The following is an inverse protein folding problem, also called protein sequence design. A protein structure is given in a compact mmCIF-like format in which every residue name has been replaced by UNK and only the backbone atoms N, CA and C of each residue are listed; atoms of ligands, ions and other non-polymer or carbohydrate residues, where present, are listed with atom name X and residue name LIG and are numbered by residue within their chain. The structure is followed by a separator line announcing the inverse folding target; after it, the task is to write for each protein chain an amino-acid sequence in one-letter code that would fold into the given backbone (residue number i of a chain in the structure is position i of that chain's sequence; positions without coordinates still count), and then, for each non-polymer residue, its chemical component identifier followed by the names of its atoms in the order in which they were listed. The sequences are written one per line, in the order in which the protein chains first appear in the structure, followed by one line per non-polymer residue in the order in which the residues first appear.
data_IF_696806981003
#
_entry.id   IF_696806981003
#
_cell.length_a   1.000
_cell.length_b   1.000
_cell.length_c   1.000
_cell.angle_alpha   90.00
_cell.angle_beta   90.00
_cell.angle_gamma   90.00
#
_symmetry.space_group_name_H-M   'P 1'
#
loop_
_entity.id
_entity.type
_entity.pdbx_description
1 polymer ?
#
# COMPACT_ATOMS: atom_id res chain seq x y z
N UNK A 1 -10.39 -5.88 -8.52
CA UNK A 1 -9.08 -6.47 -7.08
C UNK A 1 -9.34 -5.03 -6.34
N UNK A 2 -10.08 -4.82 -5.36
CA UNK A 2 -9.89 -3.96 -4.20
C UNK A 2 -9.24 -4.40 -3.00
N UNK A 3 -8.68 -3.29 -2.33
CA UNK A 3 -8.35 -3.36 -0.54
C UNK A 3 -8.66 -2.69 -0.10
N UNK A 4 -8.89 -2.95 1.28
CA UNK A 4 -9.13 -2.21 2.62
C UNK A 4 -7.92 -1.98 3.45
N UNK A 5 -7.15 -1.00 3.55
CA UNK A 5 -5.66 -1.19 4.63
C UNK A 5 -6.33 -0.02 5.82
N UNK A 6 -5.88 -1.08 6.77
CA UNK A 6 -6.48 -0.04 8.37
C UNK A 6 -5.75 1.16 8.52
N UNK A 7 -6.39 1.98 9.41
CA UNK A 7 -5.16 2.67 10.09
C UNK A 7 -4.58 2.34 11.36
N UNK A 8 -3.46 1.69 11.18
CA UNK A 8 -3.30 0.65 12.41
C UNK A 8 -2.51 1.43 13.54
N UNK A 9 -2.61 0.93 14.79
CA UNK A 9 -1.79 1.74 15.50
C UNK A 9 -0.25 1.72 15.72
N UNK A 10 0.49 2.84 16.61
CA UNK A 10 1.62 3.56 16.05
C UNK A 10 2.70 1.76 16.22
N UNK A 11 2.85 0.50 16.49
CA UNK A 11 3.67 -0.02 17.31
C UNK A 11 3.56 -0.89 15.51
N UNK A 12 5.54 -0.84 15.35
CA UNK A 12 5.47 -1.33 13.94
C UNK A 12 6.44 -2.84 14.39
N UNK A 13 5.76 -3.94 14.53
CA UNK A 13 5.65 -5.23 14.41
C UNK A 13 7.31 -5.21 13.66
N UNK A 14 7.90 -5.07 12.77
CA UNK A 14 9.21 -5.11 11.88
C UNK A 14 9.81 -4.21 12.38
N UNK A 15 10.89 -4.25 13.29
CA UNK A 15 11.51 -2.36 13.17
C UNK A 15 12.41 -2.81 12.67
N UNK A 16 12.40 -1.29 11.65
CA UNK A 16 14.32 -1.45 10.91
C UNK A 16 13.66 -1.54 9.40
N UNK A 17 12.12 -1.81 9.24
CA UNK A 17 11.47 -1.92 7.82
C UNK A 17 11.23 -0.24 6.99
N UNK A 18 11.49 0.25 8.03
CA UNK A 18 11.20 1.66 7.17
C UNK A 18 12.48 2.23 7.09
N UNK A 19 13.69 1.91 8.11
CA UNK A 19 14.73 2.52 7.78
C UNK A 19 15.50 2.10 6.52
N UNK A 20 15.33 0.56 6.38
CA UNK A 20 15.66 0.31 4.88
C UNK A 20 15.29 1.14 3.51
N UNK A 21 14.24 1.31 4.19
CA UNK A 21 13.78 2.42 2.36
C UNK A 21 13.63 3.78 2.80
N UNK A 22 13.91 4.60 3.80
CA UNK A 22 13.72 5.73 4.66
C UNK A 22 14.44 6.84 3.71
N UNK A 23 15.25 6.96 2.82
CA UNK A 23 15.88 7.54 2.26
C UNK A 23 15.53 7.96 0.89
N UNK A 24 14.73 7.10 0.46
CA UNK A 24 13.78 6.90 -0.66
C UNK A 24 12.35 7.61 -0.63
N UNK A 25 11.98 8.27 -0.50
CA UNK A 25 10.50 8.88 -0.36
C UNK A 25 9.97 9.35 -1.84
N UNK A 26 9.07 8.96 -1.68
CA UNK A 26 8.07 8.51 -2.98
C UNK A 26 7.25 9.94 -3.16
N UNK A 27 6.41 9.91 -1.56
CA UNK A 27 5.67 10.94 -1.47
C UNK A 27 5.20 11.04 0.16
N UNK A 28 5.33 12.44 0.63
CA UNK A 28 4.14 12.57 2.02
C UNK A 28 3.72 13.59 2.33
N UNK A 29 2.36 14.01 3.35
CA UNK A 29 2.03 14.68 2.94
C UNK A 29 0.39 14.61 3.41
N UNK A 30 -0.20 15.60 3.09
CA UNK A 30 -1.74 15.20 3.47
C UNK A 30 -2.75 14.97 2.21
N UNK A 31 -2.49 15.11 1.43
CA UNK A 31 -2.65 15.04 0.03
C UNK A 31 -3.29 13.57 -0.86
N UNK A 32 -4.29 13.31 -0.65
CA UNK A 32 -4.20 11.54 -0.84
C UNK A 32 -4.67 11.82 -2.83
N UNK A 33 -5.09 12.83 -3.07
CA UNK A 33 -4.59 12.73 -4.89
C UNK A 33 -3.49 12.68 -5.57
N UNK A 34 -2.49 13.70 -4.24
CA UNK A 34 -1.40 13.79 -5.05
C UNK A 34 -0.39 12.53 -4.16
N UNK A 35 -0.38 11.52 -3.11
CA UNK A 35 -0.49 10.59 -3.53
C UNK A 35 -0.37 9.38 -4.31
N UNK A 36 -2.11 9.05 -5.12
CA UNK A 36 -2.18 8.84 -5.80
C UNK A 36 -1.56 8.79 -6.92
N UNK A 37 -1.43 9.87 -7.14
CA UNK A 37 -0.64 10.00 -8.69
C UNK A 37 0.91 9.68 -8.77
N UNK A 38 1.27 9.93 -7.20
CA UNK A 38 2.63 9.09 -7.65
C UNK A 38 2.93 8.26 -7.38
N UNK A 39 2.26 7.57 -6.83
CA UNK A 39 2.04 5.96 -6.82
C UNK A 39 1.95 5.59 -7.89
N UNK A 40 0.44 5.96 -9.01
CA UNK A 40 0.62 5.45 -9.87
C UNK A 40 1.45 5.64 -11.11
N UNK A 41 2.25 6.51 -11.46
CA UNK A 41 3.11 6.58 -11.71
C UNK A 41 4.44 5.25 -11.81
N UNK A 42 4.34 4.73 -10.48
CA UNK A 42 5.43 3.81 -10.39
C UNK A 42 5.35 2.75 -10.23
N UNK A 43 3.96 2.06 -10.26
CA UNK A 43 2.83 1.23 -9.95
C UNK A 43 2.39 1.29 -11.00
N UNK A 44 1.20 0.76 -10.49
CA UNK A 44 -0.19 0.97 -11.95
C UNK A 44 -1.40 1.96 -10.65
N UNK A 45 -2.40 2.44 -12.44
CA UNK A 45 -2.98 3.29 -12.05
C UNK A 45 -4.48 3.05 -11.24
N UNK A 46 -4.08 3.61 -10.15
CA UNK A 46 -5.55 3.33 -9.27
C UNK A 46 -6.39 4.63 -8.56
N UNK A 47 -7.36 4.45 -8.35
CA UNK A 47 -8.40 5.02 -7.27
C UNK A 47 -8.38 4.72 -5.67
N UNK A 48 -8.15 5.82 -5.08
CA UNK A 48 -8.16 5.64 -3.21
C UNK A 48 -9.44 6.49 -3.07
N UNK A 49 -10.22 5.86 -1.83
CA UNK A 49 -11.19 6.29 -1.29
C UNK A 49 -10.98 6.45 0.67
N UNK A 50 -10.77 7.90 0.32
CA UNK A 50 -10.45 7.50 2.22
C UNK A 50 -12.01 7.42 3.43
N UNK A 51 -12.14 6.56 4.41
CA UNK A 51 -13.10 5.98 5.16
C UNK A 51 -13.48 7.42 5.84
N UNK A 52 -12.38 8.26 5.99
CA UNK A 52 -12.36 9.52 7.47
C UNK A 52 -11.70 10.21 6.56
N UNK A 53 -12.34 11.76 7.27
CA UNK A 53 -11.76 13.24 6.41
C UNK A 53 -10.26 13.15 7.44
N UNK A 54 -10.31 12.98 8.56
CA UNK A 54 -9.00 13.48 9.16
C UNK A 54 -8.03 12.26 9.33
N UNK A 55 -6.87 12.47 8.56
CA UNK A 55 -5.51 12.13 8.59
C UNK A 55 -5.43 11.38 10.19
N UNK A 56 -5.14 9.68 10.88
CA UNK A 56 -4.14 10.13 12.05
C UNK A 56 -2.81 10.28 12.03
N UNK A 57 -1.98 10.34 10.66
CA UNK A 57 -0.91 10.52 10.39
C UNK A 57 -0.37 11.21 9.18
N UNK A 58 0.52 11.80 8.73
CA UNK A 58 0.73 12.20 7.55
C UNK A 58 1.15 10.85 6.49
N UNK A 59 0.35 10.96 5.21
CA UNK A 59 1.01 10.26 4.48
C UNK A 59 2.39 10.41 3.90
N UNK A 60 3.08 8.69 3.86
CA UNK A 60 4.20 8.42 3.72
C UNK A 60 4.59 7.19 2.66
N UNK A 61 4.97 7.20 1.84
CA UNK A 61 5.48 6.21 0.88
C UNK A 61 6.73 6.56 0.57
N UNK A 62 7.32 5.31 0.81
CA UNK A 62 8.86 4.99 0.18
C UNK A 62 9.18 4.08 -0.64
N UNK A 63 9.88 4.17 -1.87
CA UNK A 63 9.80 3.53 -2.95
C UNK A 63 11.51 3.30 -3.19
N UNK A 64 11.83 1.92 -3.60
CA UNK A 64 13.32 1.75 -3.89
C UNK A 64 13.34 0.38 -4.91
N UNK A 65 13.89 0.99 -6.13
CA UNK A 65 14.05 -0.29 -7.18
C UNK A 65 15.09 -0.71 -7.08
N UNK A 66 14.84 -2.58 -6.81
CA UNK A 66 15.89 -2.78 -6.97
C UNK A 66 16.18 -3.72 -8.09
N UNK A 67 16.71 -3.50 -9.38
CA UNK A 67 16.60 -4.53 -10.43
C UNK A 67 15.22 -4.72 -11.15
N UNK A 68 15.28 -6.02 -10.97
CA UNK A 68 13.55 -6.37 -11.24
C UNK A 68 12.41 -6.31 -10.46
N UNK A 69 13.00 -6.14 -9.28
CA UNK A 69 12.33 -6.13 -7.84
C UNK A 69 12.24 -4.48 -7.69
N UNK A 70 10.86 -4.38 -7.22
CA UNK A 70 10.69 -2.78 -6.55
C UNK A 70 9.97 -3.21 -4.92
N UNK A 71 10.32 -2.09 -3.99
CA UNK A 71 9.97 -2.26 -2.45
C UNK A 71 9.49 -1.25 -2.38
N UNK A 72 8.52 -1.09 -1.53
CA UNK A 72 7.44 -0.03 -1.30
C UNK A 72 7.29 -0.08 -0.08
N UNK A 73 7.27 1.37 1.03
CA UNK A 73 6.21 0.86 2.44
C UNK A 73 5.34 2.09 1.78
N UNK A 74 4.53 1.95 2.48
CA UNK A 74 3.16 2.61 2.17
C UNK A 74 2.56 2.81 3.76
N UNK A 75 2.19 4.16 3.84
CA UNK A 75 1.34 4.34 4.87
C UNK A 75 0.36 5.61 4.42
N UNK A 76 -0.53 5.63 4.67
CA UNK A 76 -1.63 6.40 4.03
C UNK A 76 -2.52 7.32 5.35
N UNK A 77 -1.92 6.96 6.33
CA UNK A 77 -2.13 8.01 7.62
C UNK A 77 -3.66 7.52 8.32
N UNK A 78 -4.50 6.53 7.24
CA UNK A 78 -5.81 6.80 7.56
C UNK A 78 -6.31 5.12 6.71
N UNK A 79 -7.69 4.74 7.24
CA UNK A 79 -7.78 3.75 6.21
C UNK A 79 -8.73 4.59 5.25
N UNK A 80 -7.86 3.62 4.08
CA UNK A 80 -8.13 3.52 2.33
C UNK A 80 -8.53 2.38 2.02
N UNK A 81 -9.60 2.95 1.08
CA UNK A 81 -9.63 1.54 -0.30
C UNK A 81 -8.74 2.07 -1.41
N UNK A 82 -8.28 0.65 -1.40
CA UNK A 82 -7.33 0.96 -2.67
C UNK A 82 -8.18 0.31 -4.27
N UNK A 83 -8.30 0.75 -4.89
CA UNK A 83 -8.62 -0.04 -6.52
C UNK A 83 -7.79 0.14 -7.12
N UNK A 84 -6.95 -0.54 -7.51
CA UNK A 84 -5.97 -0.68 -8.49
C UNK A 84 -6.43 -0.88 -10.16
N UNK A 85 -5.73 -0.67 -11.23
CA UNK A 85 -6.01 -0.84 -12.39
C UNK A 85 -5.73 -2.27 -12.27
N UNK A 86 -6.00 -3.39 -13.50
CA UNK A 86 -5.05 -4.61 -14.00
C UNK A 86 -3.89 -4.63 -13.45
N UNK A 87 -3.24 -5.27 -12.97
CA UNK A 87 -1.66 -5.61 -12.70
C UNK A 87 -1.26 -6.69 -14.05
N UNK A 88 -1.21 -5.93 -14.87
CA UNK A 88 -0.87 -6.95 -16.48
C UNK A 88 0.91 -7.20 -16.08
N UNK A 89 1.60 -7.25 -15.77
CA UNK A 89 2.66 -7.70 -16.37
C UNK A 89 3.82 -7.91 -14.47
N UNK A 90 3.18 -7.45 -13.61
CA UNK A 90 3.61 -8.24 -12.56
C UNK A 90 3.36 -8.88 -11.27
N UNK A 91 3.70 -9.48 -10.40
CA UNK A 91 3.29 -9.98 -9.21
C UNK A 91 3.16 -8.98 -7.87
N UNK A 92 1.82 -8.81 -6.97
CA UNK A 92 2.18 -7.98 -6.04
C UNK A 92 2.32 -8.39 -4.94
N UNK A 93 3.44 -8.56 -4.37
CA UNK A 93 3.62 -8.81 -3.09
C UNK A 93 3.56 -8.48 -1.84
N UNK A 94 2.13 -8.09 -0.92
CA UNK A 94 1.81 -7.44 0.20
C UNK A 94 2.37 -7.87 1.74
N UNK A 95 2.87 -7.35 2.63
CA UNK A 95 3.14 -7.45 3.60
C UNK A 95 2.77 -6.68 4.52
N UNK A 96 1.19 -6.55 5.62
CA UNK A 96 1.45 -5.73 6.64
C UNK A 96 2.43 -5.86 7.90
N UNK A 97 2.48 -4.96 8.22
CA UNK A 97 3.31 -4.33 9.20
C UNK A 97 2.62 -3.74 10.18
N UNK A 98 1.81 -2.77 10.51
CA UNK A 98 0.90 -2.51 11.21
C UNK A 98 -0.65 -2.92 10.58
N UNK A 99 -1.37 -3.30 11.41
CA UNK A 99 -2.88 -3.18 11.04
C UNK A 99 -3.15 -4.63 10.33
N UNK A 100 -4.01 -4.63 9.15
CA UNK A 100 -4.17 -5.51 8.27
C UNK A 100 -5.06 -4.83 6.93
N UNK A 101 -5.19 -5.64 5.97
CA UNK A 101 -5.70 -5.92 4.88
C UNK A 101 -7.21 -6.68 4.39
N UNK A 102 -8.30 -5.63 3.63
CA UNK A 102 -9.27 -6.86 2.97
C UNK A 102 -9.02 -6.75 1.90
N UNK A 103 -9.24 -7.73 0.98
CA UNK A 103 -8.67 -7.78 -0.13
C UNK A 103 -9.81 -8.65 -1.16
N UNK A 104 -10.38 -8.44 -2.00
CA UNK A 104 -11.29 -8.61 -2.66
C UNK A 104 -10.59 -8.50 -4.16
N UNK A 105 -10.58 -10.10 -4.95
CA UNK A 105 -10.41 -10.31 -5.97
C UNK A 105 -11.36 -10.98 -7.06
N UNK A 106 -12.18 -10.72 -7.86
CA UNK A 106 -13.44 -11.28 -8.43
C UNK A 106 -14.18 -11.53 -7.21
N UNK A 107 -15.05 -12.62 -6.99
CA UNK A 107 -15.96 -13.36 -6.16
C UNK A 107 -14.93 -13.25 -4.97
N UNK A 108 -13.72 -13.74 -5.00
CA UNK A 108 -12.95 -13.58 -3.56
C UNK A 108 -12.26 -12.54 -2.57
N UNK A 109 -12.94 -12.69 -1.61
CA UNK A 109 -12.11 -11.76 -0.61
C UNK A 109 -11.77 -12.77 0.82
N UNK A 110 -10.31 -12.05 1.03
CA UNK A 110 -9.60 -12.17 2.23
C UNK A 110 -8.86 -11.60 3.16
N UNK A 111 -8.64 -11.46 4.24
CA UNK A 111 -8.02 -10.40 4.96
C UNK A 111 -6.49 -11.04 5.00
N UNK A 112 -5.79 -9.90 5.10
CA UNK A 112 -3.81 -10.10 5.40
C UNK A 112 -3.77 -9.17 6.94
N UNK A 113 -3.24 -10.60 7.56
CA UNK A 113 -2.77 -9.87 8.70
C UNK A 113 -1.36 -9.45 9.35
N UNK A 114 -0.95 -9.38 10.13
CA UNK A 114 0.67 -9.19 10.71
C UNK A 114 0.89 -10.88 10.79
N UNK A 115 2.14 -10.97 10.09
CA UNK A 115 2.13 -12.32 9.91
C UNK A 115 2.29 -13.10 8.95
N UNK A 116 1.74 -12.26 7.84
CA UNK A 116 1.16 -13.22 6.61
C UNK A 116 1.34 -12.30 5.48
N UNK A 117 1.50 -13.14 4.39
CA UNK A 117 1.97 -12.21 3.05
C UNK A 117 1.04 -12.71 2.07
N UNK A 118 0.43 -11.55 1.33
CA UNK A 118 -0.53 -11.98 0.03
C UNK A 118 0.27 -11.94 -1.39
N UNK A 119 0.12 -12.46 -1.84
CA UNK A 119 0.42 -12.59 -3.63
C UNK A 119 -0.61 -12.11 -4.26
N UNK A 120 -0.32 -11.33 -5.14
CA UNK A 120 -1.70 -10.98 -6.16
C UNK A 120 -1.04 -11.36 -7.35
N UNK A 121 -1.42 -12.00 -8.01
CA UNK A 121 -0.60 -12.21 -9.40
C UNK A 121 -1.34 -11.56 -10.73
N UNK A 122 -0.46 -11.39 -11.42
CA UNK A 122 -0.60 -10.60 -12.61
C UNK A 122 -1.93 -10.57 -13.43
N UNK A 123 -2.87 -10.19 -13.42
CA UNK A 123 -4.34 -10.28 -13.95
C UNK A 123 -4.17 -9.46 -16.14
N UNK A 124 -4.58 -10.60 -16.65
CA UNK A 124 -4.90 -10.66 -18.03
C UNK A 124 -6.18 -10.68 -18.28
#
# INVERSE_FOLDING_TARGET
MSAIVDAAPNEARFPGAREFISGNILVEGNDLDKACSAVSEVFVGHRLHASTVKPARPIQVNYKRLDALAVCLFDYGREVEVQPDLLDDFYLVQVPLQGGSRIRCGSKAFESRLGMASVLPAQR
#
